data_IF_412148350749
#
_entry.id   IF_412148350749
#
_cell.length_a   1.000
_cell.length_b   1.000
_cell.length_c   1.000
_cell.angle_alpha   90.00
_cell.angle_beta   90.00
_cell.angle_gamma   90.00
#
_symmetry.space_group_name_H-M   'P 1'
#
loop_
_entity.id
_entity.type
_entity.pdbx_description
1 polymer ?
#
# COMPACT_ATOMS: atom_id res chain seq x y z
N UNK A 1 -6.09 -32.22 -26.24
CA UNK A 1 -5.92 -32.78 -24.84
C UNK A 1 -6.82 -31.68 -23.85
N UNK A 2 -7.96 -32.27 -23.30
CA UNK A 2 -8.94 -31.16 -22.71
C UNK A 2 -8.40 -30.89 -21.16
N UNK A 3 -8.20 -29.63 -20.54
CA UNK A 3 -7.95 -29.55 -19.66
C UNK A 3 -8.90 -29.72 -18.36
N UNK A 4 -8.69 -30.35 -17.76
CA UNK A 4 -9.92 -30.59 -16.44
C UNK A 4 -10.39 -29.02 -15.84
N UNK A 5 -11.66 -29.09 -16.07
CA UNK A 5 -12.10 -27.34 -15.16
C UNK A 5 -12.74 -27.89 -14.12
N UNK A 6 -12.80 -29.38 -13.63
CA UNK A 6 -13.47 -29.85 -12.34
C UNK A 6 -12.72 -29.49 -11.15
N UNK A 7 -11.38 -29.41 -11.40
CA UNK A 7 -10.39 -29.40 -9.70
C UNK A 7 -10.88 -28.24 -9.35
N UNK A 8 -11.21 -26.59 -9.90
CA UNK A 8 -11.17 -25.31 -9.25
C UNK A 8 -12.24 -25.51 -8.77
N UNK A 9 -13.40 -25.78 -9.45
CA UNK A 9 -14.34 -25.48 -8.56
C UNK A 9 -14.51 -26.76 -6.83
N UNK A 10 -13.92 -28.04 -7.51
CA UNK A 10 -13.70 -28.86 -5.85
C UNK A 10 -12.91 -27.96 -5.10
N UNK A 11 -11.85 -26.92 -5.69
CA UNK A 11 -11.04 -26.68 -4.67
C UNK A 11 -11.85 -25.43 -3.81
N UNK A 12 -12.51 -24.65 -4.71
CA UNK A 12 -13.75 -23.54 -4.49
C UNK A 12 -14.35 -23.92 -3.41
N UNK A 13 -14.87 -25.14 -3.45
CA UNK A 13 -16.06 -25.23 -2.61
C UNK A 13 -15.52 -25.73 -1.55
N UNK A 14 -14.29 -26.70 -1.59
CA UNK A 14 -13.96 -26.73 -0.27
C UNK A 14 -13.23 -25.66 0.68
N UNK A 15 -12.70 -24.55 -0.11
CA UNK A 15 -12.29 -23.72 0.52
C UNK A 15 -13.53 -23.09 1.12
N UNK A 16 -14.81 -22.74 0.50
CA UNK A 16 -15.87 -22.67 1.27
C UNK A 16 -16.41 -23.34 2.34
N UNK A 17 -16.59 -24.32 2.35
CA UNK A 17 -16.53 -25.87 2.94
C UNK A 17 -15.79 -25.44 4.53
N UNK A 18 -14.52 -24.83 4.59
CA UNK A 18 -13.63 -24.92 5.66
C UNK A 18 -14.34 -23.69 6.39
N UNK A 19 -15.03 -22.78 5.91
CA UNK A 19 -15.66 -21.67 6.86
C UNK A 19 -16.58 -22.47 8.00
N UNK A 20 -16.89 -22.12 9.43
CA UNK A 20 -17.12 -22.36 9.97
C UNK A 20 -19.02 -22.52 9.83
N UNK A 21 -19.26 -23.57 9.60
CA UNK A 21 -20.86 -24.11 9.72
C UNK A 21 -21.95 -23.40 10.59
N UNK A 22 -21.39 -22.38 11.75
CA UNK A 22 -22.32 -21.51 12.65
C UNK A 22 -22.88 -20.72 11.64
N UNK A 23 -21.99 -20.03 10.82
CA UNK A 23 -22.94 -19.02 10.06
C UNK A 23 -23.72 -19.31 8.75
N UNK A 24 -24.15 -20.44 8.49
CA UNK A 24 -24.84 -21.18 7.96
C UNK A 24 -26.14 -21.70 8.38
N UNK A 25 -27.08 -20.88 8.85
CA UNK A 25 -28.62 -21.63 9.46
C UNK A 25 -29.65 -20.47 9.00
N UNK A 26 -29.45 -18.69 8.08
CA UNK A 26 -30.52 -18.44 7.36
C UNK A 26 -30.30 -17.69 5.95
N UNK A 27 -30.69 -18.29 5.06
CA UNK A 27 -30.78 -17.66 3.57
C UNK A 27 -30.11 -16.27 3.59
N UNK A 28 -28.96 -15.71 3.72
CA UNK A 28 -28.22 -14.68 3.72
C UNK A 28 -27.83 -14.62 1.63
N UNK A 29 -28.76 -13.75 1.51
CA UNK A 29 -28.06 -13.46 -0.26
C UNK A 29 -26.79 -13.17 -0.55
N UNK A 30 -26.34 -13.70 -1.52
CA UNK A 30 -24.80 -13.23 -1.96
C UNK A 30 -24.75 -12.01 -1.86
N UNK A 31 -25.24 -10.70 -2.31
CA UNK A 31 -25.39 -9.77 -1.97
C UNK A 31 -24.71 -9.48 -0.12
N UNK A 32 -26.39 -9.94 0.70
CA UNK A 32 -25.84 -9.65 2.10
C UNK A 32 -24.43 -9.88 3.00
N UNK A 33 -24.04 -11.45 2.36
CA UNK A 33 -22.90 -12.00 2.39
C UNK A 33 -21.69 -11.62 2.13
N UNK A 34 -21.27 -10.63 1.16
CA UNK A 34 -20.19 -9.88 0.71
C UNK A 34 -20.43 -8.66 1.51
N UNK A 35 -21.80 -8.11 1.83
CA UNK A 35 -21.98 -6.37 3.28
C UNK A 35 -20.95 -7.15 4.16
N UNK A 36 -21.91 -7.87 4.56
CA UNK A 36 -21.15 -8.87 6.11
C UNK A 36 -19.64 -8.94 6.15
N UNK A 37 -19.10 -9.57 4.60
CA UNK A 37 -17.90 -9.94 5.01
C UNK A 37 -17.05 -8.24 5.18
N UNK A 38 -17.42 -7.15 4.03
CA UNK A 38 -17.13 -6.25 3.91
C UNK A 38 -17.14 -5.21 5.16
N UNK A 39 -18.20 -5.18 6.17
CA UNK A 39 -18.17 -4.94 7.61
C UNK A 39 -17.35 -5.21 8.54
N UNK A 40 -17.25 -6.59 8.32
CA UNK A 40 -16.26 -7.74 9.03
C UNK A 40 -15.27 -7.29 9.09
N UNK A 41 -14.57 -7.03 7.87
CA UNK A 41 -12.74 -7.06 7.55
C UNK A 41 -12.69 -5.30 7.64
N UNK A 42 -13.88 -4.71 7.81
CA UNK A 42 -13.51 -2.91 7.73
C UNK A 42 -13.49 -3.25 9.81
N UNK A 43 -14.47 -3.69 10.32
CA UNK A 43 -14.58 -3.48 11.56
C UNK A 43 -13.44 -4.27 12.47
N UNK A 44 -12.85 -5.66 12.02
CA UNK A 44 -11.68 -5.98 12.10
C UNK A 44 -10.30 -5.43 11.79
N UNK A 45 -10.47 -4.59 11.05
CA UNK A 45 -9.30 -3.51 10.84
C UNK A 45 -9.67 -2.15 11.70
N UNK A 46 -10.70 -1.85 12.08
CA UNK A 46 -10.75 -0.37 12.64
C UNK A 46 -10.13 0.16 13.69
N UNK A 47 -9.72 -1.12 14.28
CA UNK A 47 -8.19 -1.19 15.14
C UNK A 47 -6.73 -0.40 14.94
N UNK A 48 -7.50 -0.97 13.33
CA UNK A 48 -5.42 -0.40 12.36
C UNK A 48 -6.25 0.97 11.66
N UNK A 49 -7.01 1.20 11.62
CA UNK A 49 -7.78 2.64 10.85
C UNK A 49 -6.98 3.97 11.90
N UNK A 50 -6.79 4.77 11.39
CA UNK A 50 -6.32 5.95 11.56
C UNK A 50 -7.67 6.84 12.47
N UNK A 51 -8.32 7.00 11.28
CA UNK A 51 -9.89 7.06 10.95
C UNK A 51 -10.70 6.72 10.76
N UNK A 52 -11.97 6.31 11.39
CA UNK A 52 -13.27 5.52 11.42
C UNK A 52 -13.49 5.91 10.27
N UNK A 53 -13.78 4.98 9.30
CA UNK A 53 -14.32 5.43 7.39
C UNK A 53 -15.09 6.01 7.77
N UNK A 54 -15.51 7.13 6.82
CA UNK A 54 -17.04 7.55 6.37
C UNK A 54 -17.70 6.70 5.72
N UNK A 55 -19.39 6.58 6.44
CA UNK A 55 -20.13 5.80 4.94
C UNK A 55 -19.98 5.69 3.87
N UNK A 56 -18.89 6.95 3.12
CA UNK A 56 -18.80 6.74 1.52
C UNK A 56 -17.85 5.68 1.50
N UNK A 57 -16.75 5.90 2.36
CA UNK A 57 -15.13 5.13 2.31
C UNK A 57 -15.81 3.47 2.81
N UNK A 58 -16.82 3.25 3.58
CA UNK A 58 -17.44 2.16 4.03
C UNK A 58 -18.25 1.20 2.79
N UNK A 59 -18.99 2.24 2.07
CA UNK A 59 -19.20 1.84 0.46
C UNK A 59 -18.42 1.66 -0.65
N UNK A 60 -17.61 2.69 -0.41
CA UNK A 60 -16.86 2.28 -1.78
C UNK A 60 -15.71 1.08 -1.22
N UNK A 61 -15.13 0.66 -0.42
CA UNK A 61 -15.10 -0.86 -0.13
C UNK A 61 -15.81 -1.69 -0.10
N UNK A 62 -16.85 -1.66 0.44
CA UNK A 62 -18.03 -2.78 -0.34
C UNK A 62 -17.84 -3.03 -1.32
N UNK A 63 -18.18 -2.05 -2.06
CA UNK A 63 -18.12 -2.05 -3.90
C UNK A 63 -17.08 -2.40 -4.53
N UNK A 64 -15.77 -2.38 -3.69
CA UNK A 64 -14.62 -2.80 -4.42
C UNK A 64 -15.08 -4.57 -3.71
N UNK A 65 -15.30 -5.27 -2.92
CA UNK A 65 -15.35 -6.45 -2.13
C UNK A 65 -16.35 -7.55 -3.08
N UNK A 66 -17.45 -6.67 -3.73
CA UNK A 66 -18.69 -6.68 -4.66
C UNK A 66 -18.01 -6.97 -6.13
N UNK A 67 -16.85 -6.27 -6.40
CA UNK A 67 -16.75 -6.47 -8.05
C UNK A 67 -15.41 -7.76 -8.03
N UNK A 68 -15.01 -8.19 -6.95
CA UNK A 68 -13.89 -9.34 -7.01
C UNK A 68 -13.81 -10.38 -5.99
N UNK A 69 -14.52 -11.15 -6.54
CA UNK A 69 -14.21 -12.54 -5.86
C UNK A 69 -12.80 -12.97 -5.21
N UNK A 70 -11.73 -12.68 -6.12
CA UNK A 70 -10.31 -13.00 -5.50
C UNK A 70 -10.14 -12.04 -4.52
N UNK A 71 -10.45 -10.53 -4.62
CA UNK A 71 -10.53 -9.76 -3.12
C UNK A 71 -11.12 -10.09 -2.13
N UNK A 72 -12.43 -10.25 -2.20
CA UNK A 72 -13.01 -10.72 -1.10
C UNK A 72 -12.54 -12.27 -0.45
N UNK A 73 -12.11 -12.92 -1.12
CA UNK A 73 -11.32 -13.97 -0.52
C UNK A 73 -9.68 -13.47 0.35
N UNK A 74 -9.64 -12.41 -0.18
CA UNK A 74 -7.91 -12.43 0.23
C UNK A 74 -8.55 -11.40 1.67
N UNK A 75 -9.57 -10.76 1.43
CA UNK A 75 -10.43 -9.96 2.71
C UNK A 75 -11.05 -10.67 4.00
N UNK A 76 -11.72 -11.27 3.30
CA UNK A 76 -11.60 -12.49 4.30
C UNK A 76 -10.78 -13.40 5.40
N UNK A 77 -9.68 -13.56 4.16
CA UNK A 77 -8.63 -14.60 4.72
C UNK A 77 -8.17 -13.71 5.65
N UNK A 78 -7.70 -12.68 5.08
CA UNK A 78 -7.35 -11.64 6.58
C UNK A 78 -7.73 -11.11 7.70
N UNK A 79 -8.92 -10.99 7.87
CA UNK A 79 -10.14 -11.37 8.60
C UNK A 79 -9.75 -12.27 9.61
N UNK A 80 -9.68 -13.31 9.29
CA UNK A 80 -9.26 -14.84 10.01
C UNK A 80 -8.50 -15.07 10.61
N UNK A 81 -7.47 -14.21 10.09
CA UNK A 81 -5.78 -14.07 10.33
C UNK A 81 -5.56 -13.36 11.71
N UNK A 82 -6.24 -12.03 11.53
CA UNK A 82 -6.47 -10.93 12.28
C UNK A 82 -7.21 -11.16 13.42
N UNK A 83 -8.24 -11.66 13.75
CA UNK A 83 -8.78 -12.33 15.01
C UNK A 83 -8.28 -13.28 15.28
N UNK A 84 -7.69 -14.08 15.17
CA UNK A 84 -6.53 -15.39 15.44
C UNK A 84 -5.59 -14.61 16.18
N UNK A 85 -4.81 -13.98 15.33
CA UNK A 85 -3.95 -13.24 16.14
C UNK A 85 -3.72 -12.61 17.46
N UNK A 86 -5.52 -11.95 17.45
CA UNK A 86 -5.76 -11.56 19.09
C UNK A 86 -6.12 -12.24 20.09
N UNK A 87 -6.28 -13.51 19.57
CA UNK A 87 -6.51 -14.52 20.87
C UNK A 87 -4.82 -14.84 21.30
N UNK A 88 -5.37 -15.13 22.76
CA UNK A 88 -4.54 -15.68 23.84
C UNK A 88 -2.92 -16.59 23.19
N UNK A 89 -1.98 -16.24 23.52
CA UNK A 89 -1.00 -16.84 23.22
C UNK A 89 -0.70 -18.10 23.05
N UNK A 90 -1.49 -18.88 24.27
CA UNK A 90 -1.01 -20.24 23.79
C UNK A 90 -1.51 -21.65 22.80
N UNK A 91 -2.01 -21.01 21.73
CA UNK A 91 -3.20 -21.83 20.67
C UNK A 91 -2.51 -21.40 19.65
N UNK A 92 -1.33 -20.41 19.69
CA UNK A 92 -0.60 -19.72 18.24
C UNK A 92 0.15 -20.45 17.33
N UNK A 93 1.16 -21.35 18.03
CA UNK A 93 1.92 -22.29 17.18
C UNK A 93 1.53 -23.00 16.92
N UNK A 94 0.36 -23.67 16.73
CA UNK A 94 0.40 -25.18 15.35
C UNK A 94 -0.64 -24.12 14.60
N UNK A 95 -1.27 -22.69 14.94
CA UNK A 95 -2.33 -22.61 13.46
C UNK A 95 -1.60 -21.60 12.81
N UNK A 96 -0.09 -20.90 13.24
CA UNK A 96 0.66 -20.52 12.41
C UNK A 96 0.98 -21.20 11.36
N UNK A 97 1.55 -22.65 11.41
CA UNK A 97 1.82 -23.31 10.86
C UNK A 97 0.52 -23.80 9.16
N UNK A 98 -0.54 -23.81 10.16
CA UNK A 98 -1.69 -23.54 8.98
C UNK A 98 -1.33 -22.62 8.01
N UNK A 99 -1.38 -21.17 8.86
CA UNK A 99 -1.54 -20.14 8.21
C UNK A 99 -1.09 -19.54 6.81
N UNK A 100 0.19 -20.27 6.99
CA UNK A 100 2.06 -20.08 6.18
C UNK A 100 1.20 -20.95 5.02
N UNK A 101 0.76 -21.97 4.91
CA UNK A 101 0.40 -23.33 4.30
C UNK A 101 -0.53 -22.68 3.53
N UNK A 102 -1.69 -21.88 4.05
CA UNK A 102 -2.63 -21.48 3.32
C UNK A 102 -2.31 -20.34 2.52
N UNK A 103 -1.77 -18.94 3.17
CA UNK A 103 -0.97 -18.51 2.46
C UNK A 103 -0.24 -18.58 1.01
N UNK A 104 0.53 -19.78 1.18
CA UNK A 104 0.92 -19.89 -0.22
C UNK A 104 -0.05 -20.92 -1.23
N UNK A 105 -0.58 -21.40 -0.42
CA UNK A 105 -1.86 -21.50 -1.94
C UNK A 105 -2.42 -20.70 -2.14
N UNK A 106 -2.85 -19.29 -1.29
CA UNK A 106 -3.60 -18.08 -1.58
C UNK A 106 -2.95 -17.32 -2.77
N UNK A 107 -1.41 -17.85 -2.87
CA UNK A 107 -0.32 -16.88 -3.61
C UNK A 107 -0.31 -17.45 -4.59
N UNK A 108 -0.19 -19.05 -5.06
CA UNK A 108 -0.13 -20.02 -6.35
C UNK A 108 -1.33 -19.29 -6.67
N UNK A 109 -2.57 -19.48 -6.41
CA UNK A 109 -3.98 -19.35 -6.59
C UNK A 109 -4.04 -17.73 -7.34
N UNK A 110 -3.59 -16.66 -6.53
CA UNK A 110 -3.14 -15.81 -7.59
C UNK A 110 -2.20 -15.37 -8.48
N UNK A 111 -0.98 -15.73 -8.43
CA UNK A 111 -0.07 -15.89 -9.41
C UNK A 111 -0.08 -16.48 -10.54
N UNK A 112 -0.84 -17.96 -10.90
CA UNK A 112 -1.14 -18.89 -11.60
C UNK A 112 -2.34 -18.35 -12.75
N UNK A 113 -2.83 -17.10 -12.22
CA UNK A 113 -4.28 -16.73 -12.95
C UNK A 113 -3.84 -15.54 -13.97
N UNK A 114 -2.48 -15.17 -14.01
CA UNK A 114 -1.98 -13.94 -14.60
C UNK A 114 -1.75 -14.65 -16.32
N UNK A 115 -2.68 -13.75 -17.21
CA UNK A 115 -2.37 -14.43 -18.92
C UNK A 115 -2.45 -13.30 -19.33
N UNK A 116 -1.40 -13.09 -20.55
CA UNK A 116 -1.45 -12.29 -21.54
C UNK A 116 -2.66 -11.70 -21.91
N UNK A 117 -3.83 -12.40 -22.33
CA UNK A 117 -4.78 -12.20 -22.67
C UNK A 117 -6.18 -11.52 -21.46
N UNK A 118 -5.49 -10.97 -20.25
CA UNK A 118 -6.28 -10.57 -19.69
C UNK A 118 -7.00 -8.91 -20.21
N UNK A 119 -8.34 -9.20 -19.51
CA UNK A 119 -9.05 -7.58 -19.35
C UNK A 119 -8.11 -6.59 -18.32
N UNK A 120 -8.47 -5.64 -18.72
CA UNK A 120 -7.80 -4.53 -17.79
C UNK A 120 -8.50 -3.95 -16.15
N UNK A 121 -10.01 -4.99 -16.22
CA UNK A 121 -10.32 -5.08 -15.01
C UNK A 121 -9.82 -6.32 -14.25
N UNK A 122 -9.60 -7.64 -15.21
CA UNK A 122 -8.91 -8.67 -14.15
C UNK A 122 -7.72 -8.51 -13.64
N UNK A 123 -7.04 -7.71 -14.58
CA UNK A 123 -5.76 -7.18 -13.99
C UNK A 123 -5.92 -6.38 -12.25
N UNK A 124 -6.13 -5.72 -12.43
CA UNK A 124 -7.21 -4.20 -11.61
C UNK A 124 -7.65 -6.12 -10.31
N UNK A 125 -8.23 -6.66 -10.32
CA UNK A 125 -8.30 -7.63 -9.20
C UNK A 125 -7.43 -8.31 -9.02
N UNK A 126 -6.20 -8.59 -10.24
CA UNK A 126 -5.22 -9.85 -9.96
C UNK A 126 -4.51 -9.06 -8.77
N UNK A 127 -4.34 -7.15 -9.21
CA UNK A 127 -3.29 -6.60 -8.14
C UNK A 127 -3.86 -6.01 -6.59
N UNK A 128 -5.22 -5.86 -6.82
CA UNK A 128 -5.97 -5.46 -5.42
C UNK A 128 -5.56 -7.10 -4.86
N UNK A 129 -5.83 -8.20 -5.00
CA UNK A 129 -5.39 -9.62 -4.23
C UNK A 129 -4.12 -9.77 -4.12
N UNK A 130 -2.98 -9.33 -4.80
CA UNK A 130 -1.59 -9.44 -4.42
C UNK A 130 -1.24 -8.49 -3.41
N UNK A 131 -1.94 -6.97 -3.71
CA UNK A 131 -1.78 -6.42 -2.28
C UNK A 131 -2.33 -6.69 -0.97
N UNK A 132 -3.37 -7.06 -1.11
CA UNK A 132 -3.95 -7.87 0.15
C UNK A 132 -3.17 -8.92 0.64
N UNK A 133 -2.59 -9.81 -0.24
CA UNK A 133 -1.24 -10.66 0.21
C UNK A 133 -0.10 -10.44 0.74
N UNK A 134 0.22 -9.26 0.38
CA UNK A 134 1.22 -8.08 0.71
C UNK A 134 1.21 -7.74 2.23
N UNK A 135 -0.05 -7.38 2.68
CA UNK A 135 -0.16 -7.03 3.73
C UNK A 135 -0.13 -8.09 4.89
N UNK A 136 -0.91 -9.42 4.28
CA UNK A 136 -0.93 -10.72 4.35
C UNK A 136 0.41 -11.02 5.38
N UNK A 137 1.30 -11.35 4.41
CA UNK A 137 2.97 -11.91 4.20
C UNK A 137 3.38 -10.60 5.05
N UNK A 138 3.36 -9.31 5.24
CA UNK A 138 4.08 -8.40 6.13
C UNK A 138 3.84 -8.91 7.55
N UNK A 139 2.50 -8.81 7.46
CA UNK A 139 2.41 -8.77 9.60
C UNK A 139 2.50 -10.25 9.95
N UNK A 140 2.36 -11.51 8.81
CA UNK A 140 2.65 -12.52 9.50
C UNK A 140 3.62 -13.24 9.36
N UNK A 141 4.61 -12.82 8.50
CA UNK A 141 5.82 -13.23 8.09
C UNK A 141 7.04 -12.46 8.57
N UNK A 142 7.15 -10.95 7.70
CA UNK A 142 7.90 -9.85 8.09
C UNK A 142 7.58 -9.14 6.58
N UNK A 143 8.18 -8.39 6.33
CA UNK A 143 8.15 -6.90 5.63
C UNK A 143 8.90 -7.16 4.60
N UNK A 144 10.34 -8.63 4.38
CA UNK A 144 10.58 -9.16 3.20
C UNK A 144 9.86 -9.87 2.39
N UNK A 145 8.96 -10.83 2.99
CA UNK A 145 8.24 -11.46 2.14
C UNK A 145 7.28 -10.35 1.63
N UNK A 146 6.45 -9.42 2.19
CA UNK A 146 6.07 -8.45 2.18
C UNK A 146 6.20 -7.50 0.61
N UNK A 147 7.31 -7.19 0.66
CA UNK A 147 8.28 -6.51 -0.52
C UNK A 147 8.18 -7.43 -1.46
N UNK A 148 8.64 -9.06 -1.25
CA UNK A 148 8.84 -9.98 -2.60
C UNK A 148 7.05 -9.70 -3.36
N UNK A 149 6.36 -10.35 -2.81
CA UNK A 149 4.75 -9.83 -3.39
C UNK A 149 4.83 -8.76 -3.71
N UNK A 150 5.25 -7.72 -3.50
CA UNK A 150 4.99 -6.29 -4.30
C UNK A 150 5.78 -6.56 -5.31
N UNK A 151 6.94 -6.85 -5.23
CA UNK A 151 7.61 -6.58 -6.52
C UNK A 151 6.98 -8.25 -7.89
N UNK A 152 6.69 -9.11 -7.40
CA UNK A 152 5.53 -9.53 -8.26
C UNK A 152 4.21 -9.16 -8.75
N UNK A 153 3.83 -8.26 -8.15
CA UNK A 153 2.85 -7.28 -8.16
C UNK A 153 2.99 -6.10 -9.56
N UNK A 154 4.36 -5.81 -9.64
CA UNK A 154 4.97 -5.06 -10.64
C UNK A 154 4.29 -4.59 -12.28
N UNK A 155 4.85 -6.15 -12.76
CA UNK A 155 4.21 -6.33 -14.16
C UNK A 155 3.04 -5.29 -14.05
N UNK A 156 1.82 -6.19 -13.03
CA UNK A 156 0.57 -5.70 -13.08
C UNK A 156 0.06 -4.56 -13.03
N UNK A 157 1.11 -3.80 -12.18
CA UNK A 157 0.53 -2.47 -12.11
C UNK A 157 1.38 -1.13 -13.41
N UNK A 158 2.33 -2.22 -13.60
CA UNK A 158 2.98 -1.18 -14.80
C UNK A 158 1.91 -1.46 -16.07
N UNK A 159 1.20 -2.25 -16.44
CA UNK A 159 -0.01 -2.78 -17.59
C UNK A 159 -0.83 -1.96 -17.10
N UNK A 160 -1.23 -2.18 -16.20
CA UNK A 160 -2.97 -1.07 -16.02
C UNK A 160 -2.51 0.87 -16.11
N UNK A 161 -1.00 0.51 -15.56
CA UNK A 161 -0.96 2.12 -15.99
C UNK A 161 -0.48 2.65 -17.35
N UNK A 162 -0.07 1.86 -17.97
CA UNK A 162 -0.02 1.82 -19.65
C UNK A 162 -1.46 1.61 -19.96
N UNK A 163 -2.27 1.78 -19.75
CA UNK A 163 -3.80 1.59 -20.08
C UNK A 163 -4.56 3.06 -20.00
N UNK A 164 -3.86 3.88 -19.18
CA UNK A 164 -4.47 5.21 -18.63
C UNK A 164 -3.10 6.44 -18.93
N UNK A 165 -2.96 7.14 -19.76
CA UNK A 165 -2.16 7.83 -20.52
C UNK A 165 -2.50 8.88 -19.23
N UNK A 166 -3.28 9.38 -18.92
CA UNK A 166 -3.43 10.34 -17.63
C UNK A 166 -2.74 10.38 -16.24
N UNK A 167 -2.11 8.73 -16.35
CA UNK A 167 -1.42 8.58 -15.31
C UNK A 167 0.35 8.88 -15.55
N UNK A 168 0.38 9.25 -16.57
CA UNK A 168 1.90 9.91 -17.17
C UNK A 168 2.19 11.34 -17.52
N UNK A 169 3.33 11.61 -17.32
CA UNK A 169 3.90 12.82 -17.60
C UNK A 169 5.00 12.37 -18.29
N UNK A 170 5.28 13.79 -19.25
CA UNK A 170 5.98 14.08 -20.16
C UNK A 170 7.54 14.88 -19.26
N UNK A 171 8.96 14.05 -19.51
CA UNK A 171 9.93 14.77 -19.22
C UNK A 171 10.72 15.65 -20.45
N UNK A 172 11.27 16.60 -19.49
CA UNK A 172 12.29 17.19 -20.67
C UNK A 172 13.11 16.91 -21.51
N UNK A 173 13.56 14.77 -21.49
CA UNK A 173 13.94 14.33 -22.77
C UNK A 173 13.04 13.51 -23.37
N UNK A 174 11.92 14.07 -23.34
CA UNK A 174 10.56 13.78 -24.29
C UNK A 174 10.27 11.69 -23.23
N UNK A 175 10.63 11.45 -22.52
CA UNK A 175 10.73 9.87 -21.91
C UNK A 175 9.18 10.43 -21.29
N UNK A 176 8.30 9.47 -20.85
CA UNK A 176 7.42 9.28 -19.80
C UNK A 176 7.66 8.53 -18.93
N UNK A 177 6.72 8.93 -17.76
CA UNK A 177 7.20 8.12 -16.21
C UNK A 177 5.97 8.55 -15.78
N UNK A 178 5.84 7.74 -14.76
CA UNK A 178 4.31 7.79 -13.95
C UNK A 178 4.32 9.10 -13.08
N UNK A 179 3.62 9.97 -13.11
CA UNK A 179 2.78 10.66 -12.18
C UNK A 179 2.70 10.23 -10.90
N UNK A 180 3.27 10.40 -9.48
CA UNK A 180 2.93 10.28 -8.54
C UNK A 180 1.40 10.84 -8.06
N UNK A 181 2.20 11.87 -8.04
CA UNK A 181 0.57 12.94 -7.46
C UNK A 181 -0.97 12.08 -8.40
N UNK A 182 -0.97 11.81 -9.58
CA UNK A 182 -1.80 11.41 -10.49
C UNK A 182 -2.22 10.00 -10.18
N UNK A 183 -1.44 9.06 -9.74
CA UNK A 183 -1.23 7.70 -9.11
C UNK A 183 -1.76 7.68 -7.70
N UNK A 184 -1.80 8.69 -6.88
CA UNK A 184 -2.04 8.45 -5.42
C UNK A 184 -3.78 9.66 -5.61
N UNK A 185 -4.07 10.18 -6.40
CA UNK A 185 -5.54 10.49 -6.54
C UNK A 185 -6.16 9.92 -7.83
N UNK A 186 -5.94 8.91 -8.28
CA UNK A 186 -7.07 8.43 -9.46
C UNK A 186 -7.71 7.26 -8.85
N UNK A 187 -9.05 7.24 -9.11
CA UNK A 187 -10.69 6.43 -8.49
C UNK A 187 -9.90 5.04 -8.66
N UNK A 188 -8.66 4.26 -9.09
CA UNK A 188 -8.06 3.04 -9.33
C UNK A 188 -7.41 2.39 -8.17
N UNK A 189 -8.28 2.16 -7.07
CA UNK A 189 -7.63 1.74 -5.49
C UNK A 189 -6.07 0.99 -5.89
N UNK A 190 -6.54 0.04 -6.78
CA UNK A 190 -5.18 -0.79 -6.50
C UNK A 190 -3.72 -0.26 -7.01
N UNK A 191 -3.85 0.60 -7.63
CA UNK A 191 -2.68 1.86 -8.33
C UNK A 191 -2.19 2.85 -7.02
N UNK A 192 -2.96 3.48 -6.82
CA UNK A 192 -2.74 3.91 -5.46
C UNK A 192 -2.13 3.17 -4.39
N UNK A 193 -3.06 1.70 -3.77
CA UNK A 193 -2.24 0.92 -3.34
C UNK A 193 -0.83 0.78 -3.28
N UNK A 194 -0.41 0.01 -4.68
CA UNK A 194 0.79 -0.03 -4.90
C UNK A 194 1.94 0.94 -5.03
N UNK A 195 1.48 2.04 -5.24
CA UNK A 195 2.55 3.01 -5.11
C UNK A 195 2.39 3.93 -3.41
N UNK A 196 1.41 3.68 -2.53
CA UNK A 196 2.23 4.11 -1.12
C UNK A 196 3.08 2.64 -0.99
N UNK A 197 2.54 1.80 -1.11
CA UNK A 197 3.44 0.58 -0.36
C UNK A 197 4.73 0.08 -1.29
N UNK A 198 4.98 0.72 -2.17
CA UNK A 198 6.63 1.03 -2.66
C UNK A 198 7.13 1.55 -2.15
N UNK A 199 6.11 3.10 -2.17
CA UNK A 199 7.22 4.04 -0.90
C UNK A 199 7.74 4.01 0.25
N UNK A 200 6.62 3.09 0.77
CA UNK A 200 6.31 2.53 2.60
C UNK A 200 7.74 1.49 2.53
N UNK A 201 7.60 0.71 1.97
CA UNK A 201 8.71 -0.38 1.77
C UNK A 201 9.69 -0.22 1.90
N UNK A 202 10.16 1.32 0.88
CA UNK A 202 11.65 1.43 0.78
C UNK A 202 12.05 2.01 2.35
N UNK A 203 11.36 3.24 2.42
CA UNK A 203 11.08 3.57 4.17
C UNK A 203 11.62 2.69 4.70
N UNK A 204 10.92 1.44 4.82
CA UNK A 204 10.97 0.45 6.16
C UNK A 204 12.17 -0.53 6.19
N UNK A 205 12.47 -0.87 4.67
CA UNK A 205 13.13 -1.83 4.45
C UNK A 205 14.72 -1.41 3.68
N UNK A 206 15.06 -0.04 3.51
CA UNK A 206 16.01 0.74 2.87
C UNK A 206 16.06 0.08 1.19
N UNK A 207 15.09 -0.82 0.66
CA UNK A 207 15.05 -0.93 -0.61
C UNK A 207 15.22 -0.08 -1.59
N UNK A 208 15.46 -0.71 -2.85
CA UNK A 208 14.87 0.91 -4.12
C UNK A 208 13.38 0.83 -4.27
N UNK A 209 12.83 1.68 -5.26
CA UNK A 209 11.98 2.23 -5.27
C UNK A 209 11.69 1.10 -6.31
N UNK A 210 10.16 0.49 -6.60
CA UNK A 210 10.49 -0.43 -7.95
C UNK A 210 9.85 0.18 -9.09
N UNK A 211 9.42 1.30 -9.15
CA UNK A 211 8.67 2.54 -9.87
C UNK A 211 9.75 3.52 -9.90
N UNK A 212 9.91 3.95 -10.87
CA UNK A 212 10.71 6.00 -11.13
C UNK A 212 9.04 6.53 -11.17
N UNK A 213 8.58 7.26 -10.41
CA UNK A 213 7.71 8.07 -10.19
C UNK A 213 8.05 9.73 -10.62
N UNK A 214 7.22 10.08 -11.45
CA UNK A 214 7.43 12.05 -11.53
C UNK A 214 6.55 12.71 -10.80
N UNK A 215 6.88 13.48 -10.55
CA UNK A 215 6.22 14.55 -9.81
C UNK A 215 6.27 16.42 -10.20
N UNK A 216 4.75 16.49 -10.51
CA UNK A 216 4.57 17.66 -11.08
C UNK A 216 3.98 18.71 -10.17
N UNK A 217 4.50 18.40 -9.00
CA UNK A 217 5.09 19.77 -8.11
C UNK A 217 3.79 20.93 -7.43
N UNK A 218 2.79 20.92 -7.90
CA UNK A 218 1.97 21.40 -7.54
C UNK A 218 0.30 21.52 -7.33
N UNK A 219 -0.37 20.37 -6.79
CA UNK A 219 -1.64 20.35 -6.57
C UNK A 219 -1.81 19.30 -5.05
N UNK A 220 -2.15 19.92 -4.29
CA UNK A 220 -2.32 18.92 -2.74
C UNK A 220 -3.74 18.10 -3.28
N UNK A 221 -3.39 16.87 -2.93
CA UNK A 221 -3.76 15.67 -3.50
C UNK A 221 -5.64 15.48 -2.81
N UNK A 222 -6.22 15.47 -3.47
CA UNK A 222 -8.01 15.13 -3.53
C UNK A 222 -8.33 14.32 -2.36
N UNK A 223 -7.55 13.02 -2.39
CA UNK A 223 -7.95 11.80 -2.17
C UNK A 223 -7.66 11.63 -0.56
N UNK A 224 -8.03 11.34 0.37
CA UNK A 224 -7.88 11.26 1.85
C UNK A 224 -7.60 10.02 2.13
N UNK A 225 -7.78 9.11 1.16
CA UNK A 225 -8.11 7.07 1.25
C UNK A 225 -7.23 6.93 2.26
N UNK A 226 -6.04 6.93 1.98
CA UNK A 226 -4.50 6.36 2.28
C UNK A 226 -4.20 7.40 3.89
N UNK A 227 -4.52 8.41 4.30
CA UNK A 227 -4.68 9.10 5.77
C UNK A 227 -5.64 8.39 6.43
N UNK A 228 -6.99 7.78 6.01
CA UNK A 228 -7.63 7.20 7.09
C UNK A 228 -7.35 5.60 7.33
N UNK A 229 -6.36 4.96 6.47
CA UNK A 229 -5.51 3.99 6.82
C UNK A 229 -4.05 4.03 7.71
N UNK A 230 -3.34 4.79 7.54
CA UNK A 230 -2.35 5.14 8.00
C UNK A 230 -1.79 6.11 8.67
N UNK A 231 -2.50 7.05 8.59
CA UNK A 231 -2.30 8.51 9.21
C UNK A 231 -1.39 9.20 8.40
N UNK A 232 -1.09 8.82 7.24
CA UNK A 232 -0.23 9.23 6.87
C UNK A 232 -0.63 10.74 4.87
N UNK A 233 -0.20 11.56 5.58
CA UNK A 233 -0.62 12.74 4.79
C UNK A 233 -0.35 12.67 3.29
N UNK A 234 -0.73 12.95 2.47
CA UNK A 234 -0.23 12.46 0.78
C UNK A 234 0.62 13.29 0.43
N UNK A 235 0.87 14.60 1.00
CA UNK A 235 2.16 15.75 0.62
C UNK A 235 3.59 14.67 1.49
N UNK A 236 3.26 13.84 2.42
CA UNK A 236 4.30 13.22 3.27
C UNK A 236 4.80 11.78 2.11
N UNK A 237 4.16 11.22 1.90
CA UNK A 237 3.83 10.51 0.96
C UNK A 237 4.95 10.87 -0.40
N UNK A 238 4.39 12.03 -0.92
CA UNK A 238 5.05 12.68 -2.03
C UNK A 238 6.15 12.78 -1.61
N UNK A 239 7.10 13.18 -0.64
CA UNK A 239 7.84 14.08 -0.39
C UNK A 239 8.96 12.88 -0.13
N UNK A 240 8.21 11.35 0.73
CA UNK A 240 8.87 10.25 0.96
C UNK A 240 9.62 9.53 -0.42
N UNK A 241 8.57 9.64 -1.42
CA UNK A 241 8.90 9.22 -2.60
C UNK A 241 9.82 9.49 -3.39
N UNK A 242 10.20 11.25 -3.50
CA UNK A 242 11.16 12.04 -3.87
C UNK A 242 12.77 11.75 -3.36
N UNK A 243 12.66 11.87 -1.63
CA UNK A 243 13.71 11.50 -1.05
C UNK A 243 14.00 9.56 -1.31
N UNK A 244 13.45 9.15 -1.97
CA UNK A 244 13.50 7.53 -2.01
C UNK A 244 14.01 7.64 -3.46
N UNK A 245 13.25 8.45 -4.32
CA UNK A 245 14.17 8.61 -5.38
C UNK A 245 15.05 9.25 -6.03
N UNK A 246 15.68 9.90 -4.92
CA UNK A 246 17.26 10.54 -4.54
C UNK A 246 18.21 9.19 -4.29
N UNK A 247 18.06 8.90 -3.78
CA UNK A 247 18.79 7.67 -2.79
C UNK A 247 19.19 7.09 -3.88
N UNK A 248 17.99 6.31 -4.81
CA UNK A 248 18.08 5.40 -5.69
C UNK A 248 19.05 6.49 -7.15
N UNK A 249 19.11 7.50 -7.29
CA UNK A 249 20.26 8.17 -8.33
C UNK A 249 19.20 8.33 -9.44
N UNK A 250 17.52 8.54 -9.09
CA UNK A 250 16.61 8.97 -10.19
C UNK A 250 17.21 9.85 -11.24
N UNK A 251 16.50 9.68 -12.54
CA UNK A 251 17.16 10.31 -13.85
C UNK A 251 15.61 11.39 -13.75
N UNK A 252 14.69 11.51 -12.71
CA UNK A 252 13.62 12.48 -12.59
C UNK A 252 13.89 13.77 -11.54
N UNK A 253 13.62 14.73 -12.18
CA UNK A 253 13.59 16.21 -11.63
C UNK A 253 13.07 15.76 -10.47
N UNK A 254 13.87 15.71 -9.53
CA UNK A 254 13.33 16.15 -7.73
C UNK A 254 13.46 17.54 -7.41
N UNK A 255 12.48 18.14 -6.15
CA UNK A 255 12.46 19.15 -5.51
C UNK A 255 13.67 18.72 -4.85
N UNK A 256 14.33 20.05 -4.36
CA UNK A 256 15.98 20.11 -3.16
C UNK A 256 15.46 19.88 -2.01
N UNK A 257 16.43 19.13 -0.93
CA UNK A 257 15.93 19.11 0.07
C UNK A 257 15.65 20.03 1.23
N UNK A 258 15.77 21.79 0.67
CA UNK A 258 15.07 22.58 1.38
C UNK A 258 13.64 22.46 1.07
N UNK A 259 13.54 22.73 0.20
CA UNK A 259 11.55 22.78 -1.13
C UNK A 259 11.12 21.75 0.00
N UNK A 260 11.96 20.43 0.09
CA UNK A 260 10.99 19.72 0.56
C UNK A 260 10.71 19.42 2.15
N UNK A 261 11.70 20.21 2.78
CA UNK A 261 11.50 20.69 4.35
C UNK A 261 10.71 21.80 4.58
N UNK A 262 10.75 22.62 3.63
CA UNK A 262 9.65 23.52 3.53
C UNK A 262 8.06 23.28 3.29
N UNK A 263 8.29 22.35 2.83
CA UNK A 263 6.65 21.43 2.46
C UNK A 263 5.96 20.90 3.64
N UNK A 264 7.20 20.06 4.31
CA UNK A 264 7.06 19.27 5.84
C UNK A 264 6.85 20.11 6.78
N UNK A 265 7.53 21.42 7.02
CA UNK A 265 7.05 22.38 7.98
C UNK A 265 6.17 23.24 7.43
N UNK A 266 5.71 23.78 6.84
CA UNK A 266 4.62 24.55 6.34
C UNK A 266 3.34 23.75 6.22
N UNK A 267 3.38 22.65 6.13
CA UNK A 267 2.18 21.45 5.93
C UNK A 267 1.51 21.57 7.77
N UNK A 268 0.06 21.44 7.71
CA UNK A 268 -1.36 21.27 8.64
C UNK A 268 -1.29 20.67 8.78
N UNK A 269 -1.88 19.60 9.92
CA UNK A 269 -3.09 18.83 9.99
C UNK A 269 -3.93 19.45 9.87
N UNK A 270 -5.20 18.86 8.77
CA UNK A 270 -6.59 19.49 8.77
C UNK A 270 -7.21 19.13 9.83
N UNK A 271 -6.93 18.42 10.98
CA UNK A 271 -7.73 17.59 12.18
C UNK A 271 -7.28 18.93 13.44
N UNK A 272 -5.82 19.50 13.33
CA UNK A 272 -5.36 20.73 13.83
C UNK A 272 -6.80 21.72 14.25
N UNK A 273 -7.14 21.84 12.63
CA UNK A 273 -7.71 23.24 12.10
C UNK A 273 -9.44 23.15 12.46
N UNK A 274 -9.88 21.86 12.74
CA UNK A 274 -10.98 21.94 13.15
C UNK A 274 -11.60 21.85 14.64
N UNK A 275 -10.77 22.16 15.30
CA UNK A 275 -11.10 22.87 16.84
C UNK A 275 -10.10 23.61 17.54
N UNK A 276 -10.93 25.12 18.00
CA UNK A 276 -9.97 26.10 18.51
C UNK A 276 -9.49 24.98 19.47
N UNK A 277 -8.27 24.33 19.50
CA UNK A 277 -7.49 23.37 20.50
C UNK A 277 -7.82 22.40 20.58
N UNK A 278 -7.19 21.20 20.10
CA UNK A 278 -7.82 19.68 20.53
C UNK A 278 -7.56 19.46 22.14
N UNK A 279 -8.88 18.97 22.40
CA UNK A 279 -9.12 18.59 23.88
C UNK A 279 -7.85 17.43 23.95
N UNK A 280 -6.71 17.21 24.91
CA UNK A 280 -6.91 16.17 25.51
C UNK A 280 -7.28 14.87 25.79
N UNK A 281 -7.05 13.81 24.98
CA UNK A 281 -7.48 12.54 25.30
C UNK A 281 -8.31 12.64 24.32
N UNK A 282 -9.26 13.41 23.26
CA UNK A 282 -10.07 13.28 22.42
C UNK A 282 -9.25 12.35 20.77
N UNK A 283 -9.90 12.08 20.13
CA UNK A 283 -9.49 10.98 18.83
C UNK A 283 -8.86 12.00 18.18
N UNK A 284 -9.36 13.19 17.87
CA UNK A 284 -8.31 14.18 17.13
C UNK A 284 -7.16 14.66 17.81
N UNK A 285 -6.53 14.76 19.12
CA UNK A 285 -5.52 15.08 19.61
C UNK A 285 -4.25 13.82 19.17
N UNK A 286 -5.14 12.54 19.55
CA UNK A 286 -4.43 11.26 19.01
C UNK A 286 -4.02 11.32 17.66
N UNK A 287 -5.03 11.59 16.94
CA UNK A 287 -4.65 11.99 14.87
C UNK A 287 -3.55 12.98 15.19
N UNK A 288 -3.65 13.84 15.95
CA UNK A 288 -2.74 14.81 15.40
C UNK A 288 -1.25 14.55 15.41
N UNK A 289 -1.54 13.85 17.31
CA UNK A 289 0.06 13.04 17.58
C UNK A 289 0.63 12.59 16.33
N UNK A 290 -0.58 11.32 15.61
CA UNK A 290 -0.23 10.46 14.72
C UNK A 290 0.47 10.98 13.70
N UNK A 291 0.23 12.57 13.04
CA UNK A 291 0.67 13.00 12.08
C UNK A 291 1.94 13.98 12.22
N UNK A 292 2.18 14.50 13.68
CA UNK A 292 3.18 15.01 14.21
C UNK A 292 4.35 14.24 14.22
N UNK A 293 4.02 12.96 14.58
CA UNK A 293 5.07 11.65 14.56
C UNK A 293 5.82 11.91 13.17
N UNK A 294 4.70 11.26 12.06
CA UNK A 294 5.10 11.57 10.69
C UNK A 294 5.90 12.40 9.92
N UNK A 295 5.53 13.92 10.76
CA UNK A 295 6.03 14.95 10.58
C UNK A 295 7.62 15.35 10.84
N UNK A 296 7.30 14.38 12.34
CA UNK A 296 9.23 14.13 13.09
C UNK A 296 10.09 13.45 11.86
N UNK A 297 9.53 12.27 11.79
CA UNK A 297 10.44 10.84 11.07
C UNK A 297 10.63 11.40 9.40
N UNK A 298 9.66 11.91 8.87
CA UNK A 298 10.16 12.72 7.66
C UNK A 298 11.15 13.86 7.64
N UNK A 299 11.20 14.65 8.74
CA UNK A 299 12.48 15.70 8.98
C UNK A 299 13.38 14.93 8.79
N UNK A 300 13.71 13.55 9.99
CA UNK A 300 14.88 13.44 10.18
C UNK A 300 15.13 12.06 9.20
N UNK A 301 14.36 11.78 8.36
CA UNK A 301 14.17 11.25 6.81
C UNK A 301 15.68 11.99 5.67
N UNK A 302 15.05 13.08 5.08
CA UNK A 302 15.77 14.46 4.77
C UNK A 302 16.72 14.57 5.40
N UNK A 303 16.95 14.59 6.86
CA UNK A 303 18.50 15.28 7.53
C UNK A 303 19.32 13.88 6.92
N UNK A 304 18.98 12.62 7.11
CA UNK A 304 19.84 11.39 6.88
C UNK A 304 19.85 11.10 5.42
N UNK A 305 19.43 11.71 4.44
CA UNK A 305 19.77 12.11 3.17
C UNK A 305 20.55 12.84 2.70
N UNK A 306 20.55 14.07 3.26
CA UNK A 306 21.49 15.26 3.21
C UNK A 306 22.91 14.84 3.68
N UNK A 307 23.09 13.94 4.88
CA UNK A 307 24.27 13.16 5.69
C UNK A 307 25.26 12.48 4.36
N UNK A 308 24.42 11.72 4.15
CA UNK A 308 25.21 10.39 3.00
C UNK A 308 25.41 11.64 1.75
N UNK A 309 24.92 12.46 1.05
CA UNK A 309 25.03 13.67 0.35
C UNK A 309 26.19 13.93 0.51
N UNK A 310 26.44 14.58 1.87
CA UNK A 310 27.56 15.10 2.28
C UNK A 310 29.22 14.49 2.76
N UNK A 311 28.75 13.15 3.08
CA UNK A 311 29.56 12.13 3.13
C UNK A 311 30.40 11.75 1.73
N UNK A 312 29.72 11.52 0.66
CA UNK A 312 29.63 11.56 -0.88
C UNK A 312 31.03 12.52 -0.79
N UNK A 313 30.05 13.43 -1.10
CA UNK A 313 30.57 15.06 -1.59
C UNK A 313 31.98 14.91 -1.20
N UNK A 314 32.53 14.86 0.56
CA UNK A 314 33.97 14.73 0.75
C UNK A 314 34.94 13.85 0.20
N UNK A 315 34.38 12.65 0.62
CA UNK A 315 34.71 11.46 -0.36
C UNK A 315 35.47 11.35 -1.52
N UNK A 316 34.89 12.12 -2.42
CA UNK A 316 35.29 12.53 -3.75
C UNK A 316 36.00 13.94 -3.80
N UNK A 317 36.11 14.66 -3.15
CA UNK A 317 36.79 15.79 -2.96
C UNK A 317 38.21 15.29 -2.73
N UNK A 318 38.07 14.55 -1.95
CA UNK A 318 39.48 13.96 -1.18
C UNK A 318 40.00 13.20 -2.09
N UNK A 319 39.45 12.24 -3.08
CA UNK A 319 40.13 11.61 -3.87
C UNK A 319 40.73 12.12 -5.39
N UNK A 320 39.87 13.46 -5.74
CA UNK A 320 40.61 14.39 -6.95
C UNK A 320 41.37 15.42 -6.06
N UNK A 321 41.57 15.41 -5.19
CA UNK A 321 42.82 16.37 -4.63
C UNK A 321 44.09 15.37 -4.55
N UNK A 322 43.91 14.06 -4.18
CA UNK A 322 45.09 13.09 -4.11
C UNK A 322 45.13 12.67 -5.63
N UNK A 323 44.67 12.36 -6.64
CA UNK A 323 44.79 12.49 -8.31
C UNK A 323 45.53 13.82 -8.68
N UNK A 324 45.58 14.58 -8.37
CA UNK A 324 46.32 16.12 -8.78
C UNK A 324 47.74 16.33 -8.13
N UNK A 325 47.90 15.58 -6.76
CA UNK A 325 49.46 15.61 -6.31
C UNK A 325 50.32 14.75 -6.88
N UNK A 326 50.43 13.98 -8.14
CA UNK A 326 50.56 12.68 -9.01
C UNK A 326 51.39 13.49 -9.92
#
# INVERSE_FOLDING_TARGET
MRSNGSNLIGFIETAFRSIPRSVDAIQVSREDRMTYLANEYTFQRLDLWFIAPSPVACEFLANILKESNRTARAMHFATNVSRVLAQSPGTRSSMLQGWIGWIYEFERSVTTGFRNNMSPNDIGDCLKAHLELLALKASLMNGIFGYLVLRDALPKFLSLVATDSNLLIEQHNGGMVISFHRIINTHRYELTKFAVHDVLTVLLLGVPLLVEYGYDGDHEPENPMFEWIHGIPATFLEVMAQINSRRTGSRVRLDDWQTLEERVLFWKSRYAMLNDAPVPGSDDAERVAVQEGWRHLLLIYIYMDVKEIYRVYVELRRMIHESKGQ
#
